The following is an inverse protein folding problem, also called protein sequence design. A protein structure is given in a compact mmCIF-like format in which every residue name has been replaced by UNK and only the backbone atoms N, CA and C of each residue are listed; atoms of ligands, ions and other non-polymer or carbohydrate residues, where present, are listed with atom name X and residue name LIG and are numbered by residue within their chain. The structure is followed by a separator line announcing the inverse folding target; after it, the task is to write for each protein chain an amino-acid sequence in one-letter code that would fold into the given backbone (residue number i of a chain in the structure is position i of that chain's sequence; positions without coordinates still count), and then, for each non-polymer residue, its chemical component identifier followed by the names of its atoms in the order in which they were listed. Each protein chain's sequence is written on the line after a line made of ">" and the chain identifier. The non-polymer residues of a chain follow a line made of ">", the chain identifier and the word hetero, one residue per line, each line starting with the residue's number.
data_IF_797616951964
#
_entry.id   IF_797616951964
#
_cell.length_a   1.000
_cell.length_b   1.000
_cell.length_c   1.000
_cell.angle_alpha   90.00
_cell.angle_beta   90.00
_cell.angle_gamma   90.00
#
_symmetry.space_group_name_H-M   'P 1'
#
loop_
_entity.id
_entity.type
_entity.pdbx_description
1 polymer ?
#
# COMPACT_ATOMS: atom_id res chain seq x y z
N UNK A 1 -8.56 5.69 -0.27
CA UNK A 1 -8.62 5.17 -1.35
C UNK A 1 -7.90 3.65 -1.11
N UNK A 2 -6.79 3.88 -0.08
CA UNK A 2 -6.91 1.63 -0.15
C UNK A 2 -7.01 0.99 1.14
N UNK A 3 -8.03 2.13 2.04
CA UNK A 3 -9.20 1.33 2.95
C UNK A 3 -10.30 0.66 2.05
N UNK A 4 -11.23 2.02 0.95
CA UNK A 4 -11.59 1.63 0.76
C UNK A 4 -11.64 0.50 -0.38
N UNK A 5 -10.56 0.48 -1.30
CA UNK A 5 -10.20 -1.20 -2.01
C UNK A 5 -9.90 -2.46 -0.92
N UNK A 6 -9.60 -2.20 -0.05
CA UNK A 6 -9.62 -3.67 0.98
C UNK A 6 -11.08 -3.99 1.64
N UNK A 7 -11.75 -2.81 1.96
CA UNK A 7 -13.25 -2.73 2.56
C UNK A 7 -14.35 -3.36 1.20
N UNK A 8 -14.33 -2.96 0.20
CA UNK A 8 -15.06 -3.14 -1.26
C UNK A 8 -14.35 -4.67 -1.59
N UNK A 9 -13.63 -5.30 -1.23
CA UNK A 9 -12.90 -6.60 -1.74
C UNK A 9 -13.05 -7.21 -0.89
N UNK A 10 -13.72 -7.05 0.90
CA UNK A 10 -13.58 -7.63 2.20
C UNK A 10 -12.30 -8.11 2.61
N UNK A 11 -11.37 -7.59 2.07
CA UNK A 11 -10.19 -8.31 3.20
C UNK A 11 -10.12 -8.32 4.12
N UNK A 12 -9.78 -9.33 5.06
CA UNK A 12 -9.16 -9.56 6.34
C UNK A 12 -7.69 -8.08 6.77
N UNK A 13 -7.61 -7.38 7.52
CA UNK A 13 -7.08 -6.46 7.73
C UNK A 13 -7.00 -5.51 8.65
N UNK A 14 -6.03 -5.01 9.29
CA UNK A 14 -5.63 -4.06 10.86
C UNK A 14 -5.13 -2.97 10.35
N UNK A 15 -5.39 -1.91 10.66
CA UNK A 15 -5.10 -0.62 10.34
C UNK A 15 -3.79 -0.34 11.32
N UNK A 16 -2.67 0.05 10.72
CA UNK A 16 -1.63 -0.16 11.71
C UNK A 16 -0.84 1.65 11.47
N UNK A 17 -1.41 2.30 12.34
CA UNK A 17 -1.55 3.84 12.23
C UNK A 17 0.31 3.92 12.41
N UNK A 18 0.71 5.10 11.84
CA UNK A 18 2.31 5.60 11.52
C UNK A 18 3.16 4.49 11.26
N UNK A 19 2.97 3.68 10.55
CA UNK A 19 3.79 2.24 9.76
C UNK A 19 4.21 2.73 8.34
N UNK A 20 3.04 3.73 7.86
CA UNK A 20 3.18 3.97 6.45
C UNK A 20 4.30 5.27 6.32
N UNK A 21 4.62 4.53 4.88
CA UNK A 21 5.86 5.68 5.02
C UNK A 21 5.42 7.36 4.41
N UNK A 22 6.31 8.13 4.59
CA UNK A 22 5.63 9.80 5.12
C UNK A 22 5.16 10.07 3.03
N UNK A 23 5.51 9.40 2.01
CA UNK A 23 5.24 9.67 0.58
C UNK A 23 4.03 8.76 0.17
N UNK A 24 3.14 8.37 1.22
CA UNK A 24 2.51 7.03 0.83
C UNK A 24 1.76 6.04 1.42
N UNK A 25 0.09 5.69 1.51
CA UNK A 25 0.08 4.49 2.64
C UNK A 25 0.71 3.38 1.96
N UNK A 26 0.60 2.26 2.57
CA UNK A 26 0.86 0.96 1.98
C UNK A 26 -0.09 0.25 2.74
N UNK A 27 -0.02 -1.50 1.87
CA UNK A 27 -0.61 -2.29 2.07
C UNK A 27 0.13 -3.42 2.31
N UNK A 28 0.62 -3.80 3.53
CA UNK A 28 1.41 -5.14 3.56
C UNK A 28 0.57 -6.24 3.87
N UNK A 29 0.95 -7.40 2.33
CA UNK A 29 0.51 -8.71 2.85
C UNK A 29 1.64 -10.08 3.62
N UNK A 30 0.99 -9.92 4.77
CA UNK A 30 1.54 -10.65 5.89
C UNK A 30 1.32 -12.41 5.96
N UNK A 31 1.50 -13.51 5.53
CA UNK A 31 1.37 -14.83 5.45
C UNK A 31 2.35 -15.60 6.77
N UNK A 32 1.93 -16.17 7.64
CA UNK A 32 2.12 -16.96 8.58
C UNK A 32 2.78 -18.65 8.33
N UNK A 33 3.99 -18.85 8.52
CA UNK A 33 4.46 -20.40 8.38
C UNK A 33 4.09 -20.80 9.07
N UNK A 34 4.36 -22.44 9.11
CA UNK A 34 3.92 -23.12 9.93
C UNK A 34 4.63 -23.27 11.18
N UNK A 35 5.08 -22.55 11.30
CA UNK A 35 5.86 -22.55 13.06
C UNK A 35 5.08 -21.21 13.86
N UNK A 36 4.43 -20.51 12.96
CA UNK A 36 3.72 -19.56 13.29
C UNK A 36 3.91 -18.38 13.66
N UNK A 37 5.55 -17.65 12.53
CA UNK A 37 6.07 -16.56 12.44
C UNK A 37 5.40 -15.75 10.94
N UNK A 38 5.30 -14.09 11.45
CA UNK A 38 4.57 -13.50 10.18
C UNK A 38 6.00 -13.12 9.37
N UNK A 39 5.78 -13.41 8.26
CA UNK A 39 6.29 -12.85 7.09
C UNK A 39 5.40 -11.94 6.16
N UNK A 40 6.49 -10.83 5.85
CA UNK A 40 5.99 -9.49 5.12
C UNK A 40 6.18 -10.30 3.53
N UNK A 41 5.55 -10.63 2.48
CA UNK A 41 5.65 -11.00 1.17
C UNK A 41 5.51 -10.28 0.26
N UNK A 42 4.43 -9.59 0.09
CA UNK A 42 4.20 -8.03 -0.90
C UNK A 42 3.94 -7.21 -0.25
N UNK A 43 4.09 -6.01 -0.72
CA UNK A 43 3.60 -4.46 -0.42
C UNK A 43 3.15 -3.79 -1.45
N UNK A 44 1.80 -3.20 -1.72
CA UNK A 44 1.25 -2.36 -2.21
C UNK A 44 1.44 -1.32 -2.07
N UNK A 45 1.89 0.03 -2.57
CA UNK A 45 2.27 1.09 -1.73
C UNK A 45 2.19 2.29 -3.19
N UNK A 46 1.66 3.02 -2.46
CA UNK A 46 1.11 4.14 -3.59
C UNK A 46 2.37 5.51 -3.21
N UNK A 47 2.96 5.88 -3.87
CA UNK A 47 3.98 6.50 -4.21
C UNK A 47 4.02 8.07 -4.74
N UNK A 48 3.71 8.94 -4.29
CA UNK A 48 3.47 10.59 -5.10
C UNK A 48 4.55 11.15 -4.83
N UNK A 49 5.65 11.09 -4.31
CA UNK A 49 7.03 11.67 -3.67
C UNK A 49 7.29 11.59 -5.00
N UNK A 50 7.91 10.38 -5.79
CA UNK A 50 8.96 10.61 -6.35
C UNK A 50 8.15 10.76 -8.34
N UNK A 51 6.89 10.71 -8.32
CA UNK A 51 6.48 11.14 -9.72
C UNK A 51 7.18 13.31 -9.59
N UNK A 52 6.85 13.77 -8.15
CA UNK A 52 6.79 14.98 -8.34
C UNK A 52 8.42 15.53 -8.87
N UNK A 53 9.07 14.85 -7.61
CA UNK A 53 10.55 14.70 -7.96
C UNK A 53 11.35 14.56 -8.97
N UNK A 54 10.73 13.45 -10.46
CA UNK A 54 11.28 13.75 -11.34
C UNK A 54 10.22 14.40 -12.63
N UNK A 55 9.60 15.20 -12.11
CA UNK A 55 9.11 15.93 -13.06
C UNK A 55 7.79 14.82 -14.18
N UNK A 56 7.40 14.07 -13.63
CA UNK A 56 6.62 13.05 -14.57
C UNK A 56 4.82 13.78 -14.81
N UNK A 57 5.51 13.49 -16.10
CA UNK A 57 3.87 14.24 -17.02
C UNK A 57 3.07 13.51 -17.60
N UNK A 58 1.80 13.38 -17.97
CA UNK A 58 0.71 12.75 -18.44
C UNK A 58 0.01 13.52 -19.00
N UNK A 59 -0.32 13.61 -20.39
CA UNK A 59 -1.34 14.10 -21.25
C UNK A 59 -2.74 13.13 -21.23
N UNK A 60 -3.76 13.86 -20.43
CA UNK A 60 -4.94 13.14 -20.78
C UNK A 60 -5.52 13.72 -21.64
N UNK A 61 -6.93 13.12 -22.29
CA UNK A 61 -7.61 13.26 -23.17
C UNK A 61 -8.84 14.48 -22.58
N UNK A 62 -8.77 15.70 -22.67
CA UNK A 62 -9.66 16.61 -22.20
C UNK A 62 -11.12 16.25 -22.87
#
# INVERSE_FOLDING_TARGET
>A
MLKKVADDMQLDYTAEEGEAAFYGPKLDFKVKDCLGREWQCSTLQFDFNLPERFDMIYINNK
#
